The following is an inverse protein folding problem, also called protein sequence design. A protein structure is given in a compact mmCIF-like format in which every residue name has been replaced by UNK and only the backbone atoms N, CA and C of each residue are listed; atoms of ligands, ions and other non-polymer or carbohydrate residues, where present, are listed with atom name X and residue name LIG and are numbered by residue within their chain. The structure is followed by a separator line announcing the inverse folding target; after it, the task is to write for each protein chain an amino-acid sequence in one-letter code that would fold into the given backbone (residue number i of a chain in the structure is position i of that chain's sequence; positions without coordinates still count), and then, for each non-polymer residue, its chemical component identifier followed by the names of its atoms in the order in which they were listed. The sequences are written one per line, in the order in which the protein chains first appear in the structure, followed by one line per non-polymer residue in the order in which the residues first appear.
data_IF_698448856861
#
_entry.id   IF_698448856861
#
_cell.length_a   1.000
_cell.length_b   1.000
_cell.length_c   1.000
_cell.angle_alpha   90.00
_cell.angle_beta   90.00
_cell.angle_gamma   90.00
#
_symmetry.space_group_name_H-M   'P 1'
#
loop_
_entity.id
_entity.type
_entity.pdbx_description
1 polymer ?
#
# COMPACT_ATOMS: atom_id res chain seq x y z
N UNK A 1 11.89 -2.86 12.72
CA UNK A 1 12.21 -1.67 12.33
C UNK A 1 12.05 -0.51 11.26
N UNK A 2 11.91 -1.38 9.94
CA UNK A 2 11.69 -0.12 8.90
C UNK A 2 9.86 -0.33 9.05
N UNK A 3 9.47 -1.81 9.07
CA UNK A 3 8.30 -2.31 8.98
C UNK A 3 7.36 -1.68 10.09
N UNK A 4 8.10 -0.89 11.71
CA UNK A 4 7.53 -0.31 12.18
C UNK A 4 8.13 1.39 12.46
N UNK A 5 8.39 1.45 11.30
CA UNK A 5 8.26 3.01 11.21
C UNK A 5 7.13 3.55 10.16
N UNK A 6 6.95 2.33 9.35
CA UNK A 6 5.83 1.95 8.64
C UNK A 6 4.42 2.02 9.31
N UNK A 7 4.36 1.39 10.36
CA UNK A 7 3.26 1.53 11.24
C UNK A 7 2.84 2.57 12.08
N UNK A 8 4.19 3.15 12.20
CA UNK A 8 3.75 4.45 13.30
C UNK A 8 3.53 5.29 12.57
N UNK A 9 4.19 5.76 11.32
CA UNK A 9 3.87 6.82 10.36
C UNK A 9 2.75 6.88 9.69
N UNK A 10 2.46 5.46 9.04
CA UNK A 10 1.70 5.85 7.81
C UNK A 10 0.29 4.67 8.76
N UNK A 11 0.38 4.18 9.33
CA UNK A 11 -0.87 3.38 10.44
C UNK A 11 -1.54 3.93 10.91
N UNK A 12 -0.86 5.31 11.49
CA UNK A 12 -1.37 5.92 12.67
C UNK A 12 -2.44 6.92 11.72
N UNK A 13 -1.69 7.45 10.49
CA UNK A 13 -2.76 8.58 9.89
C UNK A 13 -3.96 7.89 8.75
N UNK A 14 -3.73 6.58 8.39
CA UNK A 14 -4.66 5.80 7.45
C UNK A 14 -5.24 4.63 8.07
N UNK A 15 -5.17 4.06 9.12
CA UNK A 15 -5.95 2.70 10.00
C UNK A 15 -5.12 2.05 9.66
N UNK A 16 -4.50 0.93 10.36
CA UNK A 16 -3.67 0.11 10.04
C UNK A 16 -4.18 -0.83 9.38
N UNK A 17 -3.30 -1.59 8.41
CA UNK A 17 -3.80 -2.76 7.79
C UNK A 17 -4.40 -2.46 6.52
N UNK A 18 -4.61 -1.20 6.10
CA UNK A 18 -5.57 -0.82 4.96
C UNK A 18 -4.51 0.36 3.41
N UNK A 19 -4.92 -0.04 2.16
CA UNK A 19 -4.03 0.91 1.51
C UNK A 19 -4.36 2.34 1.75
N UNK A 20 -3.42 2.73 1.22
CA UNK A 20 -3.85 4.38 1.30
C UNK A 20 -5.49 4.67 0.88
N UNK A 21 -5.57 6.15 0.69
CA UNK A 21 -6.74 6.16 0.33
C UNK A 21 -7.38 6.47 -1.43
N UNK A 22 -5.55 7.21 -2.19
CA UNK A 22 -5.53 7.06 -3.11
C UNK A 22 -5.51 5.76 -4.18
N UNK A 23 -4.81 4.65 -3.07
CA UNK A 23 -4.89 3.30 -3.70
C UNK A 23 -6.31 2.59 -3.53
N UNK A 24 -6.92 2.87 -2.63
CA UNK A 24 -8.29 2.50 -2.58
C UNK A 24 -9.31 3.27 -3.77
N UNK A 25 -9.05 4.37 -4.23
CA UNK A 25 -9.84 4.72 -5.13
C UNK A 25 -9.05 4.33 -6.38
N UNK A 26 -8.20 4.01 -6.69
CA UNK A 26 -7.78 3.12 -7.57
C UNK A 26 -8.08 1.21 -7.93
N UNK A 27 -8.29 0.83 -6.42
CA UNK A 27 -8.71 -0.79 -6.53
C UNK A 27 -10.64 -0.47 -6.72
N UNK A 28 -11.02 0.73 -6.68
CA UNK A 28 -12.69 1.20 -6.25
C UNK A 28 -12.61 1.31 -8.06
N UNK A 29 -11.72 1.70 -8.42
CA UNK A 29 -11.81 1.99 -10.44
C UNK A 29 -11.52 0.38 -11.27
N UNK A 30 -10.67 -0.09 -10.71
CA UNK A 30 -10.52 -2.08 -11.28
C UNK A 30 -11.40 -2.77 -10.30
N UNK A 31 -12.31 -2.56 -9.97
CA UNK A 31 -13.34 -3.20 -9.53
C UNK A 31 -14.64 -2.63 -9.86
N UNK A 32 -14.82 -1.64 -10.46
CA UNK A 32 -15.82 -1.13 -11.23
C UNK A 32 -15.55 -1.80 -12.84
N UNK A 33 -14.50 -1.93 -13.31
CA UNK A 33 -14.41 -2.44 -14.45
C UNK A 33 -14.81 -3.72 -14.61
N UNK A 34 -14.82 -4.55 -13.38
CA UNK A 34 -15.05 -5.84 -13.58
C UNK A 34 -15.76 -6.33 -13.21
N UNK A 35 -17.09 -5.38 -12.08
CA UNK A 35 -18.22 -5.97 -11.32
C UNK A 35 -19.19 -6.19 -12.25
N UNK A 36 -18.76 -6.12 -13.51
CA UNK A 36 -20.53 -6.27 -14.45
C UNK A 36 -20.40 -7.96 -14.27
N UNK A 37 -19.62 -8.74 -14.08
CA UNK A 37 -19.59 -9.98 -14.64
C UNK A 37 -19.71 -10.76 -13.10
N UNK A 38 -19.96 -10.39 -12.03
CA UNK A 38 -18.80 -11.72 -10.84
C UNK A 38 -20.65 -11.66 -10.16
N UNK A 39 -20.95 -12.63 -9.31
CA UNK A 39 -21.16 -12.71 -8.08
C UNK A 39 -20.87 -12.03 -7.16
N UNK A 40 -21.93 -11.25 -5.66
CA UNK A 40 -21.63 -10.67 -4.71
C UNK A 40 -20.62 -11.19 -3.64
N UNK A 41 -20.48 -12.54 -3.54
CA UNK A 41 -19.31 -13.17 -2.92
C UNK A 41 -18.58 -13.43 -3.38
N UNK A 42 -17.96 -13.58 -4.63
CA UNK A 42 -16.61 -13.71 -5.53
C UNK A 42 -16.15 -12.22 -5.36
N UNK A 43 -17.23 -11.26 -5.38
CA UNK A 43 -16.67 -9.62 -5.86
C UNK A 43 -15.56 -9.31 -4.49
N UNK A 44 -16.54 -9.40 -3.23
CA UNK A 44 -16.01 -9.19 -2.01
C UNK A 44 -15.15 -9.89 -1.87
N UNK A 45 -14.75 -11.29 -1.90
CA UNK A 45 -13.51 -11.65 -1.83
C UNK A 45 -12.11 -11.37 -2.64
N UNK A 46 -12.80 -10.94 -3.89
CA UNK A 46 -11.74 -10.55 -5.28
C UNK A 46 -10.98 -8.68 -4.18
N UNK A 47 -12.42 -8.42 -4.04
CA UNK A 47 -12.17 -7.11 -3.74
C UNK A 47 -11.34 -6.91 -2.23
N UNK A 48 -11.18 -8.02 -1.24
CA UNK A 48 -10.41 -8.04 0.15
C UNK A 48 -9.45 -8.39 -0.14
N UNK A 49 -8.58 -9.50 -1.18
CA UNK A 49 -7.85 -9.65 -1.84
C UNK A 49 -6.06 -8.62 -2.47
N UNK A 50 -7.64 -7.56 -3.15
CA UNK A 50 -6.79 -6.27 -3.74
C UNK A 50 -6.42 -5.40 -3.08
N UNK A 51 -7.07 -5.49 -2.00
CA UNK A 51 -6.90 -4.52 -0.78
C UNK A 51 -5.70 -4.79 0.03
N UNK A 52 -5.38 -6.17 0.57
CA UNK A 52 -4.80 -6.81 0.85
C UNK A 52 -3.31 -6.84 0.40
N UNK A 53 -3.27 -7.00 -0.98
CA UNK A 53 -2.06 -6.77 -1.95
C UNK A 53 -1.36 -5.80 -2.07
N UNK A 54 -2.65 -4.37 -2.28
CA UNK A 54 -2.02 -3.27 -2.46
C UNK A 54 -1.61 -3.11 -0.97
N UNK A 55 -1.87 -3.18 -0.26
CA UNK A 55 -1.22 -2.79 1.46
C UNK A 55 -0.13 -3.43 1.49
N UNK A 56 0.35 -4.37 1.20
CA UNK A 56 1.45 -5.36 1.30
C UNK A 56 2.49 -4.49 -0.06
N UNK A 57 2.10 -4.36 -1.12
CA UNK A 57 2.45 -3.27 -1.95
C UNK A 57 3.04 -2.00 -1.80
N UNK A 58 2.23 -1.44 -1.13
CA UNK A 58 2.48 0.12 -0.33
C UNK A 58 3.63 -0.22 0.60
N UNK A 59 3.72 -1.20 1.50
CA UNK A 59 4.51 -1.55 2.70
C UNK A 59 5.96 -1.19 2.17
N UNK A 60 5.88 -2.23 0.99
CA UNK A 60 7.41 -2.99 0.41
C UNK A 60 7.84 -1.74 -0.94
N UNK A 61 7.18 -1.01 -0.89
CA UNK A 61 7.07 0.81 -1.61
C UNK A 61 7.81 1.28 -0.57
N UNK A 62 7.27 2.21 0.42
CA UNK A 62 7.83 2.40 1.23
C UNK A 62 9.02 2.17 1.81
N UNK A 63 9.45 0.91 1.96
CA UNK A 63 10.66 0.01 2.52
C UNK A 63 11.81 0.19 1.88
N UNK A 64 11.40 -0.16 -0.07
CA UNK A 64 12.44 0.48 -0.94
C UNK A 64 12.72 2.02 -0.96
N UNK A 65 11.80 2.94 -0.88
CA UNK A 65 11.80 4.17 -1.07
C UNK A 65 12.58 4.79 0.25
N UNK A 66 12.66 4.47 1.06
CA UNK A 66 13.37 4.85 2.60
C UNK A 66 14.53 4.11 2.73
N UNK A 67 15.21 2.75 1.99
CA UNK A 67 16.18 2.69 1.86
C UNK A 67 17.34 3.60 0.62
N UNK A 68 16.46 3.63 -0.32
CA UNK A 68 17.11 4.71 -1.54
C UNK A 68 17.25 5.88 -0.79
N UNK A 69 16.59 6.61 -0.07
CA UNK A 69 16.34 7.88 0.53
C UNK A 69 18.00 8.03 1.39
N UNK A 70 17.87 6.95 2.51
CA UNK A 70 18.86 6.88 3.60
C UNK A 70 20.56 6.70 2.93
N UNK A 71 20.61 6.09 1.69
CA UNK A 71 21.72 5.63 0.34
C UNK A 71 22.07 7.00 0.02
N UNK A 72 20.90 7.83 -0.15
CA UNK A 72 21.80 9.38 -0.82
C UNK A 72 22.18 9.96 -0.08
N UNK A 73 21.42 10.28 1.53
CA UNK A 73 21.90 10.71 2.78
C UNK A 73 23.38 10.38 3.30
N UNK A 74 23.52 9.47 2.98
CA UNK A 74 24.84 8.61 3.27
C UNK A 74 26.05 9.10 2.26
N UNK A 75 25.49 8.70 0.99
CA UNK A 75 26.59 9.47 0.06
C UNK A 75 26.72 11.22 0.36
N UNK A 76 25.74 11.88 0.61
CA UNK A 76 25.96 13.37 1.00
C UNK A 76 26.78 13.50 1.80
N UNK A 77 27.01 12.88 2.83
CA UNK A 77 27.70 13.10 4.43
C UNK A 77 29.07 12.14 4.25
N UNK A 78 28.90 11.60 3.51
CA UNK A 78 30.22 11.08 2.97
C UNK A 78 31.28 11.49 2.12
N UNK A 79 30.61 12.45 1.36
CA UNK A 79 30.79 13.65 0.50
C UNK A 79 31.70 14.61 1.03
#
# INVERSE_FOLDING_TARGET
MIRELYNNIVCKDFGGGKPSREMQEEISLLLKEMGESMDGFHYEKYKDNLCLIAAAAEEAGFAKGFQYAFRLFAECIQG
#
